data_IF_143587529392
#
_entry.id   IF_143587529392
#
_cell.length_a   1.000
_cell.length_b   1.000
_cell.length_c   1.000
_cell.angle_alpha   90.00
_cell.angle_beta   90.00
_cell.angle_gamma   90.00
#
_symmetry.space_group_name_H-M   'P 1'
#
loop_
_entity.id
_entity.type
_entity.pdbx_description
1 polymer ?
#
# COMPACT_ATOMS: atom_id res chain seq x y z
N UNK A 1 -22.32 0.75 -2.09
CA UNK A 1 -22.15 1.78 -0.90
C UNK A 1 -20.70 1.31 -1.17
N UNK A 2 -19.88 2.15 -0.37
CA UNK A 2 -18.13 2.13 -0.45
C UNK A 2 -18.24 1.08 0.80
N UNK A 3 -16.79 0.16 0.79
CA UNK A 3 -16.81 -0.38 2.29
C UNK A 3 -15.48 0.28 2.61
N UNK A 4 -14.79 0.41 4.03
CA UNK A 4 -13.72 0.56 4.52
C UNK A 4 -13.22 -0.65 5.37
N UNK A 5 -11.83 -1.09 5.32
CA UNK A 5 -11.19 -2.04 5.86
C UNK A 5 -10.21 -1.28 6.63
N UNK A 6 -10.70 -1.17 8.10
CA UNK A 6 -10.08 -0.39 9.04
C UNK A 6 -8.92 -1.44 9.26
N UNK A 7 -7.64 -0.90 10.63
CA UNK A 7 -6.66 -1.59 10.88
C UNK A 7 -6.77 -2.83 11.72
N UNK A 8 -6.36 -3.70 11.35
CA UNK A 8 -6.37 -4.95 12.73
C UNK A 8 -5.08 -4.80 12.73
N UNK A 9 -4.49 -5.51 14.42
CA UNK A 9 -3.44 -5.85 14.93
C UNK A 9 -2.93 -7.21 14.16
N UNK A 10 -4.01 -8.17 13.59
CA UNK A 10 -3.45 -9.05 13.17
C UNK A 10 -2.60 -9.35 11.64
N UNK A 11 -2.29 -10.14 11.45
CA UNK A 11 -0.90 -10.37 10.39
C UNK A 11 -1.62 -10.84 8.84
N UNK A 12 -1.36 -10.06 8.06
CA UNK A 12 -1.77 -10.29 6.47
C UNK A 12 -1.68 -11.77 5.69
N UNK A 13 -0.77 -12.57 6.24
CA UNK A 13 -0.49 -13.69 5.71
C UNK A 13 -0.84 -14.92 6.52
N UNK A 14 -1.88 -14.89 7.39
CA UNK A 14 -1.99 -15.41 8.50
C UNK A 14 -3.61 -15.77 7.78
N UNK A 15 -4.55 -16.65 7.57
CA UNK A 15 -5.44 -16.56 6.86
C UNK A 15 -6.93 -16.71 7.97
N UNK A 16 -6.87 -16.98 9.32
CA UNK A 16 -7.30 -16.74 10.67
C UNK A 16 -7.39 -15.18 10.76
N UNK A 17 -5.91 -14.57 10.61
CA UNK A 17 -6.01 -13.51 11.29
C UNK A 17 -7.00 -11.99 10.14
N UNK A 18 -7.07 -12.37 8.77
CA UNK A 18 -7.97 -11.51 7.69
C UNK A 18 -9.55 -12.03 7.76
N UNK A 19 -9.47 -13.26 7.90
CA UNK A 19 -10.76 -13.89 7.73
C UNK A 19 -11.38 -13.90 6.29
N UNK A 20 -13.17 -13.30 6.48
CA UNK A 20 -13.41 -12.35 5.86
C UNK A 20 -12.70 -11.86 4.63
N UNK A 21 -12.01 -10.43 4.94
CA UNK A 21 -11.95 -9.83 4.65
C UNK A 21 -10.92 -10.14 2.96
N UNK A 22 -10.54 -11.25 3.08
CA UNK A 22 -9.70 -12.37 2.23
C UNK A 22 -10.68 -12.57 0.79
N UNK A 23 -11.86 -12.48 0.90
CA UNK A 23 -13.02 -13.04 0.00
C UNK A 23 -13.51 -11.25 -0.89
N UNK A 24 -12.98 -10.51 -0.47
CA UNK A 24 -13.53 -9.46 -0.77
C UNK A 24 -12.72 -8.97 -2.15
N UNK A 25 -11.48 -9.02 -2.06
CA UNK A 25 -10.46 -9.06 -3.37
C UNK A 25 -10.62 -9.99 -4.64
N UNK A 26 -11.73 -11.06 -3.70
CA UNK A 26 -11.54 -12.59 -5.06
C UNK A 26 -13.64 -11.94 -5.77
N UNK A 27 -13.91 -11.10 -5.00
CA UNK A 27 -15.35 -10.45 -5.99
C UNK A 27 -15.38 -10.62 -7.17
N UNK A 28 -15.64 -11.17 -8.60
CA UNK A 28 -16.68 -10.23 -9.54
C UNK A 28 -16.73 -9.06 -10.17
N UNK A 29 -16.84 -8.71 -11.13
CA UNK A 29 -17.75 -7.68 -11.08
C UNK A 29 -18.77 -7.48 -10.79
N UNK A 30 -19.93 -8.00 -10.57
CA UNK A 30 -21.38 -7.67 -10.95
C UNK A 30 -21.12 -7.45 -8.87
N UNK A 31 -19.99 -7.74 -8.78
CA UNK A 31 -20.85 -7.62 -6.84
C UNK A 31 -19.30 -6.84 -6.48
N UNK A 32 -18.28 -6.21 -7.52
CA UNK A 32 -17.58 -5.48 -7.03
C UNK A 32 -17.88 -4.13 -6.20
N UNK A 33 -17.19 -3.39 -4.91
CA UNK A 33 -17.86 -2.50 -4.29
C UNK A 33 -16.17 -1.86 -4.15
N UNK A 34 -16.35 -0.02 -4.49
CA UNK A 34 -15.16 0.91 -3.81
C UNK A 34 -14.81 0.45 -2.60
N UNK A 35 -13.31 -0.20 -2.51
CA UNK A 35 -12.91 -0.04 -1.36
C UNK A 35 -11.57 0.57 -0.51
N UNK A 36 -11.46 1.01 0.53
CA UNK A 36 -10.59 1.89 1.07
C UNK A 36 -9.98 1.04 2.25
N UNK A 37 -8.62 0.37 1.69
CA UNK A 37 -8.23 -0.44 2.93
C UNK A 37 -7.34 0.83 3.45
N UNK A 38 -7.00 0.68 5.36
CA UNK A 38 -6.12 1.00 6.19
C UNK A 38 -5.41 -0.46 7.06
N UNK A 39 -3.83 -0.23 6.82
CA UNK A 39 -3.20 -1.07 7.23
C UNK A 39 -3.13 -2.74 7.53
N UNK A 40 -3.87 -2.99 8.02
CA UNK A 40 -4.21 -4.55 7.50
C UNK A 40 -4.95 -4.73 6.13
N UNK A 41 -6.53 -3.68 6.30
CA UNK A 41 -6.89 -3.92 5.02
C UNK A 41 -6.05 -3.08 3.75
N UNK A 42 -5.30 -2.46 3.86
CA UNK A 42 -4.34 -2.68 2.44
C UNK A 42 -2.75 -3.61 2.30
N UNK A 43 -2.35 -3.98 3.46
CA UNK A 43 -1.72 -5.30 3.37
C UNK A 43 -2.37 -6.35 2.69
N UNK A 44 -3.31 -6.48 2.82
CA UNK A 44 -4.11 -7.62 2.54
C UNK A 44 -4.15 -8.05 0.93
N UNK A 45 -4.79 -7.01 0.42
CA UNK A 45 -5.46 -6.87 -1.30
C UNK A 45 -4.13 -6.89 -1.73
N UNK A 46 -2.64 -6.09 -1.41
CA UNK A 46 -1.23 -6.36 -1.90
C UNK A 46 -0.68 -7.49 -1.42
N UNK A 47 -1.20 -8.54 -0.49
CA UNK A 47 -0.15 -9.66 -0.84
C UNK A 47 -1.00 -10.60 -1.36
N UNK A 48 -2.72 -10.78 -1.66
CA UNK A 48 -3.44 -10.93 -2.48
C UNK A 48 -3.19 -10.83 -4.05
N UNK A 49 -2.36 -9.66 -4.43
CA UNK A 49 -2.00 -9.52 -5.99
C UNK A 49 -0.43 -9.73 -5.75
N UNK A 50 0.30 -10.27 -5.30
CA UNK A 50 1.57 -10.57 -5.52
C UNK A 50 2.86 -9.72 -4.45
N UNK A 51 2.23 -8.68 -4.30
CA UNK A 51 3.52 -8.40 -2.94
C UNK A 51 3.66 -8.93 -1.70
N UNK A 52 4.56 -8.72 -1.25
CA UNK A 52 5.25 -9.36 0.00
C UNK A 52 5.21 -8.55 1.29
N UNK A 53 4.48 -8.62 2.27
CA UNK A 53 4.39 -7.88 3.65
C UNK A 53 5.82 -8.55 4.38
N UNK A 54 6.73 -7.61 4.48
CA UNK A 54 7.85 -7.71 5.52
C UNK A 54 7.71 -6.99 6.53
N UNK A 55 8.53 -7.25 7.83
CA UNK A 55 8.82 -6.12 8.75
C UNK A 55 10.09 -5.80 8.34
N UNK A 56 9.79 -4.38 8.80
CA UNK A 56 10.70 -2.89 8.97
C UNK A 56 11.69 -3.37 9.73
N UNK A 57 12.97 -2.51 9.39
CA UNK A 57 14.00 -2.99 10.39
C UNK A 57 14.15 -1.70 11.53
N UNK A 58 13.45 -0.46 11.08
CA UNK A 58 13.16 0.41 12.15
C UNK A 58 11.55 0.22 12.16
N UNK A 59 10.70 0.30 13.05
CA UNK A 59 9.43 0.44 13.03
C UNK A 59 9.39 2.00 13.69
N UNK A 60 8.34 2.51 13.13
CA UNK A 60 8.15 4.15 12.91
C UNK A 60 6.90 4.26 13.58
N UNK A 61 6.74 5.10 14.75
CA UNK A 61 5.55 5.33 15.63
C UNK A 61 5.05 6.80 15.87
N UNK A 62 4.25 6.95 15.58
CA UNK A 62 3.86 8.66 15.64
C UNK A 62 4.52 9.95 14.89
N UNK A 63 5.60 8.80 14.19
CA UNK A 63 6.38 10.53 13.97
C UNK A 63 5.79 11.13 12.35
N UNK A 64 5.62 12.34 12.12
CA UNK A 64 4.97 13.11 11.44
C UNK A 64 5.81 13.14 10.44
N UNK A 65 5.69 12.70 9.00
CA UNK A 65 6.51 13.19 7.91
C UNK A 65 5.92 13.04 6.60
N UNK A 66 6.31 14.29 5.86
CA UNK A 66 6.56 14.28 4.12
C UNK A 66 6.01 13.05 3.82
N UNK A 67 4.79 12.87 3.30
CA UNK A 67 4.22 11.75 1.95
C UNK A 67 4.56 12.02 0.71
N UNK A 68 5.48 12.47 -0.35
CA UNK A 68 5.49 12.36 -1.36
C UNK A 68 4.42 11.02 -2.04
N UNK A 69 3.85 11.99 -3.04
CA UNK A 69 2.63 11.12 -3.56
C UNK A 69 2.31 11.90 -5.44
N UNK A 70 1.64 10.84 -6.03
CA UNK A 70 1.87 10.97 -7.42
C UNK A 70 0.61 12.26 -8.06
N UNK A 71 -0.12 12.91 -6.95
CA UNK A 71 -0.88 14.05 -7.27
C UNK A 71 -1.99 13.18 -8.21
N UNK A 72 -2.36 11.99 -7.94
CA UNK A 72 -3.34 11.67 -8.82
C UNK A 72 -4.86 10.48 -7.79
N UNK A 73 -5.74 10.16 -8.20
CA UNK A 73 -6.82 9.05 -7.73
C UNK A 73 -6.80 9.83 -6.47
N UNK A 74 -6.76 9.13 -4.89
CA UNK A 74 -7.17 10.28 -3.59
C UNK A 74 -6.40 11.53 -3.49
N UNK A 75 -5.09 11.41 -4.25
CA UNK A 75 -4.32 12.67 -4.21
C UNK A 75 -3.79 14.01 -5.13
N UNK A 76 -5.75 13.48 -5.75
CA UNK A 76 -5.86 14.83 -6.90
C UNK A 76 -6.28 16.33 -5.92
N UNK A 77 -5.45 17.46 -6.26
CA UNK A 77 -5.66 18.40 -5.90
C UNK A 77 -5.02 18.79 -4.74
N UNK A 78 -3.82 17.89 -4.10
CA UNK A 78 -3.06 18.19 -2.48
C UNK A 78 -2.22 18.07 -3.42
N UNK A 79 -1.32 19.42 -2.47
CA UNK A 79 0.29 20.03 -2.78
C UNK A 79 0.73 19.01 -1.84
N UNK A 80 1.11 18.78 -0.37
CA UNK A 80 1.59 18.69 0.78
C UNK A 80 1.43 17.86 1.36
N UNK A 81 1.38 16.87 1.54
CA UNK A 81 0.75 15.69 2.74
C UNK A 81 1.70 15.61 3.39
N UNK A 82 1.37 15.98 5.23
CA UNK A 82 2.30 15.10 6.24
C UNK A 82 1.27 14.32 6.74
N UNK A 83 1.43 13.29 6.61
CA UNK A 83 0.99 12.03 7.61
C UNK A 83 1.55 11.93 9.04
N UNK A 84 0.91 11.09 9.78
CA UNK A 84 1.38 10.66 11.23
C UNK A 84 1.29 9.25 10.61
N UNK A 85 2.73 8.65 11.06
CA UNK A 85 3.30 7.33 10.97
C UNK A 85 2.94 6.27 11.53
N UNK A 86 2.09 5.35 11.53
CA UNK A 86 2.38 4.09 12.37
C UNK A 86 2.24 3.16 11.89
N UNK A 87 3.84 2.21 11.70
CA UNK A 87 4.23 1.20 11.03
C UNK A 87 5.26 0.33 11.53
N UNK A 88 4.32 -1.01 11.19
CA UNK A 88 4.82 -2.62 11.24
C UNK A 88 4.11 -3.52 10.96
N UNK A 89 3.90 -4.20 9.81
CA UNK A 89 5.08 -4.28 9.17
C UNK A 89 4.67 -3.74 7.34
N UNK A 90 5.45 -3.41 6.50
CA UNK A 90 5.42 -2.80 5.28
C UNK A 90 5.14 -3.77 4.05
N UNK A 91 4.72 -2.95 3.21
CA UNK A 91 4.40 -3.79 1.57
C UNK A 91 5.74 -3.69 1.05
N UNK A 92 6.11 -4.68 -0.05
CA UNK A 92 7.12 -4.97 -0.69
C UNK A 92 6.72 -5.21 -1.90
N UNK A 93 6.67 -4.56 -2.84
CA UNK A 93 6.52 -4.81 -4.92
C UNK A 93 7.55 -5.16 -5.29
N UNK A 94 8.59 -5.60 -4.91
CA UNK A 94 9.80 -6.53 -5.71
C UNK A 94 10.59 -5.96 -6.58
N UNK A 95 10.76 -3.94 -6.29
CA UNK A 95 11.52 -4.31 -7.28
C UNK A 95 12.00 -2.79 -7.03
N UNK A 96 11.23 -1.75 -5.80
CA UNK A 96 11.44 -0.18 -5.92
C UNK A 96 13.27 -0.45 -4.59
N UNK A 97 13.66 -1.65 -4.38
CA UNK A 97 14.72 -1.36 -3.40
C UNK A 97 16.15 -1.27 -3.42
N UNK A 98 16.33 -0.77 -4.98
CA UNK A 98 17.74 -0.11 -5.17
C UNK A 98 17.77 1.11 -5.89
N UNK A 99 18.48 1.81 -4.72
CA UNK A 99 18.74 3.09 -6.04
C UNK A 99 17.24 4.18 -6.08
N UNK A 100 17.80 6.01 -6.11
CA UNK A 100 16.90 6.85 -6.26
C UNK A 100 17.35 6.87 -8.22
N UNK A 101 17.87 6.46 -8.72
CA UNK A 101 19.01 6.17 -9.63
C UNK A 101 18.32 6.18 -11.25
N UNK A 102 16.87 5.50 -11.30
CA UNK A 102 16.30 4.71 -12.67
C UNK A 102 14.70 5.84 -13.08
N UNK A 103 14.65 6.84 -13.31
CA UNK A 103 13.07 7.15 -13.31
C UNK A 103 12.42 7.19 -12.33
N UNK A 104 11.96 8.89 -12.21
CA UNK A 104 11.02 8.98 -11.35
C UNK A 104 9.57 8.03 -11.68
N UNK A 105 9.10 7.39 -13.31
CA UNK A 105 8.10 6.90 -13.52
C UNK A 105 8.61 5.35 -13.22
N UNK A 106 9.78 4.60 -12.74
CA UNK A 106 9.51 3.30 -12.71
C UNK A 106 9.04 3.14 -10.72
N UNK A 107 8.98 4.84 -9.94
CA UNK A 107 8.50 4.73 -8.43
C UNK A 107 6.92 5.18 -8.35
N UNK A 108 6.04 5.29 -9.68
CA UNK A 108 4.72 5.37 -9.72
C UNK A 108 4.36 4.15 -10.55
N UNK A 109 4.95 3.43 -11.22
CA UNK A 109 4.33 1.92 -11.90
C UNK A 109 4.27 0.80 -11.18
N UNK A 110 3.64 0.23 -11.81
CA UNK A 110 3.39 -1.25 -11.53
C UNK A 110 4.80 -2.03 -11.44
N UNK A 111 5.25 -2.72 -10.56
CA UNK A 111 6.47 -4.00 -10.94
C UNK A 111 6.09 -5.10 -11.60
N UNK A 112 6.99 -5.14 -11.89
CA UNK A 112 7.26 -6.82 -13.04
C UNK A 112 6.05 -7.97 -12.10
N UNK A 113 6.81 -8.08 -10.75
CA UNK A 113 6.04 -8.69 -9.72
C UNK A 113 4.74 -8.48 -9.61
N UNK A 114 4.26 -7.04 -9.39
CA UNK A 114 2.74 -6.86 -8.74
C UNK A 114 2.15 -5.76 -10.15
N UNK A 115 1.48 -6.45 -11.48
CA UNK A 115 1.53 -5.65 -12.28
C UNK A 115 0.22 -4.94 -11.99
N UNK A 116 -0.73 -5.38 -11.61
CA UNK A 116 -1.93 -4.82 -11.16
C UNK A 116 -2.11 -3.87 -10.09
N UNK A 117 -0.44 -3.58 -9.20
CA UNK A 117 -0.70 -2.85 -8.20
C UNK A 117 0.21 -1.44 -8.56
N UNK A 118 -0.70 -0.54 -8.53
CA UNK A 118 -0.09 0.92 -8.94
C UNK A 118 0.26 1.80 -7.56
N UNK A 119 1.74 2.09 -7.46
CA UNK A 119 2.04 2.52 -6.16
C UNK A 119 1.24 4.36 -6.32
N UNK A 120 0.77 4.93 -5.03
CA UNK A 120 0.20 6.05 -5.27
C UNK A 120 0.57 6.71 -4.36
N UNK A 121 1.58 6.52 -3.49
CA UNK A 121 2.34 7.76 -2.46
C UNK A 121 2.83 6.35 -1.16
N UNK A 122 4.52 7.40 -1.08
CA UNK A 122 5.61 6.61 -0.57
C UNK A 122 6.40 7.59 0.60
N UNK A 123 6.62 6.99 1.77
CA UNK A 123 8.04 7.74 2.68
C UNK A 123 8.81 7.43 2.44
N UNK A 124 9.98 8.36 1.71
CA UNK A 124 11.11 8.19 1.36
C UNK A 124 12.01 9.60 2.98
N UNK A 125 11.46 9.18 4.14
CA UNK A 125 12.38 10.19 5.35
C UNK A 125 12.52 8.50 5.89
N UNK A 126 12.80 7.61 5.42
CA UNK A 126 13.76 6.45 6.75
C UNK A 126 14.54 5.87 5.98
N UNK A 127 15.98 6.60 6.36
CA UNK A 127 17.34 6.08 5.49
C UNK A 127 17.16 4.61 5.97
N UNK A 128 16.91 4.05 6.80
CA UNK A 128 17.23 2.62 7.27
C UNK A 128 16.40 2.13 6.84
N UNK A 129 14.93 1.70 6.44
CA UNK A 129 14.16 1.38 5.55
C UNK A 129 14.36 1.59 4.39
N UNK A 130 14.64 2.76 3.49
CA UNK A 130 14.55 2.86 2.15
C UNK A 130 12.93 3.18 1.97
N UNK A 131 13.04 4.11 0.52
CA UNK A 131 11.30 4.21 0.32
C UNK A 131 10.32 3.11 0.77
N UNK A 132 9.23 3.31 1.36
CA UNK A 132 8.65 2.51 2.29
C UNK A 132 6.67 3.10 1.65
N UNK A 133 6.05 2.17 0.64
CA UNK A 133 5.22 2.51 0.27
C UNK A 133 3.73 2.61 1.40
N UNK A 134 3.30 4.01 1.23
CA UNK A 134 2.35 4.83 2.06
C UNK A 134 0.72 4.32 1.33
N UNK A 135 0.74 4.08 -0.06
CA UNK A 135 -0.42 3.88 -0.87
C UNK A 135 0.11 3.03 -1.89
N UNK A 136 -1.48 2.09 -2.22
CA UNK A 136 -1.77 2.15 -3.63
C UNK A 136 -3.02 1.94 -4.06
N UNK A 137 -3.05 1.63 -5.33
CA UNK A 137 -4.74 1.20 -6.39
C UNK A 137 -4.56 0.29 -6.95
N UNK A 138 -5.06 -0.86 -6.69
CA UNK A 138 -5.23 -1.61 -8.17
C UNK A 138 -5.53 -1.04 -9.65
N UNK A 139 -5.25 -1.45 -10.73
CA UNK A 139 -4.99 -0.81 -11.57
C UNK A 139 -6.84 -0.92 -12.53
N UNK A 140 -7.41 -1.97 -12.49
CA UNK A 140 -8.92 -2.55 -13.06
C UNK A 140 -10.04 -2.64 -11.90
N UNK A 141 -9.69 -3.15 -10.56
CA UNK A 141 -10.46 -2.95 -9.49
C UNK A 141 -10.58 -2.15 -9.05
N UNK A 142 -12.00 -2.05 -7.83
CA UNK A 142 -12.06 -0.01 -7.41
C UNK A 142 -11.57 -0.47 -6.21
N UNK A 143 -10.31 -0.51 -5.68
CA UNK A 143 -9.52 -0.99 -4.08
C UNK A 143 -8.15 -0.50 -4.22
#
# INVERSE_FOLDING_TARGET
MPVVVGPGSCHPSIPSDVGFINKLWKLDDPHMLPILGIRLGFQSPSLSHGAEVKKLRRACHGIVGRVPHSGSNIFAGISDLDATQYRSPGVDLGGVQKGLSDAEHAFWGPTEKCPSLQPLAWDSSDEINGPILMRLRHTTKPF
#
